data_IF_771749936828
#
_entry.id   IF_771749936828
#
_cell.length_a   1.000
_cell.length_b   1.000
_cell.length_c   1.000
_cell.angle_alpha   90.00
_cell.angle_beta   90.00
_cell.angle_gamma   90.00
#
_symmetry.space_group_name_H-M   'P 1'
#
loop_
_entity.id
_entity.type
_entity.pdbx_description
1 polymer ?
#
# COMPACT_ATOMS: atom_id res chain seq x y z
N UNK A 1 -7.85 2.25 2.80
CA UNK A 1 -6.55 3.09 2.73
C UNK A 1 -7.23 4.62 1.41
N UNK A 2 -7.14 5.70 1.69
CA UNK A 2 -7.54 6.57 0.37
C UNK A 2 -8.85 6.79 0.26
N UNK A 3 -10.06 6.43 1.06
CA UNK A 3 -11.27 6.33 0.68
C UNK A 3 -11.62 5.18 -0.16
N UNK A 4 -11.15 3.77 0.14
CA UNK A 4 -11.48 2.63 -0.45
C UNK A 4 -11.09 1.63 0.70
N UNK A 5 -11.74 0.62 1.14
CA UNK A 5 -12.10 -0.63 2.21
C UNK A 5 -11.77 -1.68 0.81
N UNK A 6 -10.14 -2.64 1.15
CA UNK A 6 -9.71 -3.25 0.49
C UNK A 6 -11.32 -4.60 0.67
N UNK A 7 -11.75 -5.02 -0.10
CA UNK A 7 -12.59 -6.15 -0.05
C UNK A 7 -11.85 -7.38 -1.07
N UNK A 8 -11.90 -8.33 -0.46
CA UNK A 8 -11.21 -9.83 -0.48
C UNK A 8 -11.92 -10.13 -2.07
N UNK A 9 -10.97 -10.54 -3.04
CA UNK A 9 -11.59 -11.21 -4.19
C UNK A 9 -12.09 -12.58 -3.91
N UNK A 10 -12.66 -12.97 -4.80
CA UNK A 10 -12.69 -14.96 -4.66
C UNK A 10 -11.52 -15.95 -5.40
N UNK A 11 -10.77 -14.51 -6.46
CA UNK A 11 -9.79 -15.07 -6.58
C UNK A 11 -8.20 -14.66 -6.42
N UNK A 12 -7.55 -15.49 -6.01
CA UNK A 12 -5.91 -15.08 -5.59
C UNK A 12 -5.70 -13.79 -6.76
N UNK A 13 -5.17 -12.34 -5.89
CA UNK A 13 -4.91 -11.14 -7.39
C UNK A 13 -3.47 -11.89 -7.93
N UNK A 14 -2.46 -12.16 -7.48
CA UNK A 14 -1.53 -13.05 -8.09
C UNK A 14 -1.28 -13.97 -9.15
N UNK A 15 -2.70 -15.13 -8.82
CA UNK A 15 -2.85 -16.16 -10.12
C UNK A 15 -3.63 -15.69 -10.93
N UNK A 16 -4.49 -14.01 -10.80
CA UNK A 16 -5.51 -13.07 -11.71
C UNK A 16 -4.56 -12.53 -12.64
N UNK A 17 -3.44 -11.62 -12.11
CA UNK A 17 -2.46 -11.39 -12.72
C UNK A 17 -1.41 -11.98 -13.69
N UNK A 18 -1.17 -13.59 -13.17
CA UNK A 18 -0.56 -14.12 -14.28
C UNK A 18 -1.33 -14.86 -15.41
N UNK A 19 -2.32 -15.14 -15.06
CA UNK A 19 -2.95 -15.84 -16.04
C UNK A 19 -3.80 -14.85 -16.93
N UNK A 20 -4.40 -13.82 -16.65
CA UNK A 20 -5.10 -12.72 -17.27
C UNK A 20 -4.74 -11.30 -18.04
N UNK A 21 -3.78 -11.07 -17.55
CA UNK A 21 -2.69 -10.22 -17.55
C UNK A 21 -3.19 -8.47 -16.69
N UNK A 22 -3.18 -7.58 -17.26
CA UNK A 22 -3.80 -6.76 -16.52
C UNK A 22 -5.09 -6.93 -16.28
N UNK A 23 -5.99 -5.95 -15.53
CA UNK A 23 -7.21 -5.90 -15.29
C UNK A 23 -8.40 -5.60 -16.70
N UNK A 24 -8.91 -6.91 -17.10
CA UNK A 24 -9.61 -7.04 -18.07
C UNK A 24 -11.35 -7.10 -17.19
N UNK A 25 -12.16 -6.86 -18.36
CA UNK A 25 -13.69 -6.89 -17.88
C UNK A 25 -14.22 -8.27 -17.72
N UNK A 26 -14.37 -8.15 -16.25
CA UNK A 26 -14.68 -9.80 -15.53
C UNK A 26 -13.53 -10.00 -14.75
N UNK A 27 -12.18 -9.01 -14.41
CA UNK A 27 -11.57 -9.17 -13.15
C UNK A 27 -12.04 -9.02 -11.59
N UNK A 28 -11.62 -10.06 -10.49
CA UNK A 28 -12.24 -9.83 -9.57
C UNK A 28 -11.47 -8.29 -8.98
N UNK A 29 -10.26 -7.65 -9.76
CA UNK A 29 -9.53 -6.45 -9.14
C UNK A 29 -9.37 -5.46 -10.56
N UNK A 30 -9.49 -4.09 -9.87
CA UNK A 30 -8.90 -2.81 -10.72
C UNK A 30 -7.78 -1.95 -10.34
N UNK A 31 -7.26 -1.38 -11.44
CA UNK A 31 -6.04 -0.81 -11.31
C UNK A 31 -6.14 0.47 -10.93
N UNK A 32 -7.08 1.36 -10.41
CA UNK A 32 -7.37 2.44 -10.48
C UNK A 32 -7.43 2.77 -8.73
N UNK A 33 -6.44 2.12 -8.08
CA UNK A 33 -6.05 2.75 -6.66
C UNK A 33 -6.05 4.14 -6.38
N UNK A 34 -6.59 4.67 -5.61
CA UNK A 34 -6.29 6.25 -5.68
C UNK A 34 -4.69 6.21 -4.61
N UNK A 35 -3.83 7.22 -5.63
CA UNK A 35 -2.74 7.12 -4.60
C UNK A 35 -2.55 8.41 -3.44
N UNK A 36 -3.51 9.64 -3.48
CA UNK A 36 -3.67 10.21 -2.76
C UNK A 36 -5.39 10.42 -2.43
N UNK A 37 -6.07 10.57 -1.33
CA UNK A 37 -7.18 10.90 -1.03
C UNK A 37 -7.98 12.10 -1.83
N UNK A 38 -8.94 11.02 -2.87
CA UNK A 38 -9.98 11.90 -3.59
C UNK A 38 -10.79 12.97 -2.95
N UNK A 39 -10.71 13.41 -1.37
CA UNK A 39 -10.88 14.58 -0.62
C UNK A 39 -10.23 15.09 0.51
N UNK A 40 -9.14 15.97 0.68
CA UNK A 40 -7.90 15.91 1.65
C UNK A 40 -8.63 16.50 2.67
N UNK A 41 -8.43 16.41 3.80
CA UNK A 41 -9.16 17.39 4.81
C UNK A 41 -7.96 17.09 6.09
N UNK A 42 -7.89 18.05 7.17
CA UNK A 42 -7.20 17.98 8.04
C UNK A 42 -7.20 16.32 9.02
N UNK A 43 -6.36 15.87 8.46
CA UNK A 43 -6.01 14.33 8.78
C UNK A 43 -5.93 14.73 10.50
N UNK A 44 -5.37 14.78 11.28
CA UNK A 44 -5.38 15.27 12.56
C UNK A 44 -6.03 15.56 13.73
N UNK A 45 -7.00 16.90 12.71
CA UNK A 45 -7.90 17.28 13.20
C UNK A 45 -9.58 16.49 13.84
N UNK A 46 -10.39 17.84 13.38
CA UNK A 46 -11.84 17.57 13.55
C UNK A 46 -12.55 16.65 12.23
N UNK A 47 -12.70 15.05 12.76
CA UNK A 47 -12.78 14.11 11.14
C UNK A 47 -14.44 14.87 10.33
N UNK A 48 -14.42 14.41 9.11
CA UNK A 48 -15.56 14.69 8.34
C UNK A 48 -16.66 13.82 8.62
N UNK A 49 -17.88 14.21 8.90
CA UNK A 49 -19.43 13.43 9.26
C UNK A 49 -19.24 12.22 7.84
N UNK A 50 -19.02 12.14 6.93
CA UNK A 50 -18.92 11.21 5.86
C UNK A 50 -17.51 11.05 5.42
N UNK A 51 -17.00 9.98 5.28
CA UNK A 51 -15.89 9.44 5.16
C UNK A 51 -15.55 8.92 3.41
N UNK A 52 -17.01 8.41 2.89
CA UNK A 52 -17.31 8.78 1.30
C UNK A 52 -16.20 7.34 1.31
N UNK A 53 -16.50 6.36 2.17
CA UNK A 53 -15.91 5.55 1.56
C UNK A 53 -16.20 4.17 0.76
N UNK A 54 -15.73 3.73 0.01
CA UNK A 54 -16.31 2.67 -1.05
C UNK A 54 -14.96 1.38 -0.85
N UNK A 55 -16.03 0.71 -0.77
CA UNK A 55 -15.76 -1.20 -0.68
C UNK A 55 -15.26 -1.63 -2.28
N UNK A 56 -13.93 -2.52 -2.40
CA UNK A 56 -13.64 -2.82 -3.77
C UNK A 56 -12.26 -3.30 -3.65
N UNK A 57 -11.58 -3.77 -4.57
CA UNK A 57 -10.31 -4.66 -5.02
C UNK A 57 -9.29 -3.55 -6.00
N UNK A 58 -9.27 -2.83 -5.10
CA UNK A 58 -8.08 -1.59 -6.29
C UNK A 58 -6.31 -2.24 -5.92
N UNK A 59 -5.83 -1.86 -7.01
CA UNK A 59 -4.16 -1.83 -6.98
C UNK A 59 -3.58 -1.08 -7.65
N UNK A 60 -2.31 -0.71 -7.10
CA UNK A 60 -1.63 0.15 -7.58
C UNK A 60 -0.90 -0.61 -8.44
N UNK A 61 -0.29 -0.40 -9.47
CA UNK A 61 0.45 -0.92 -10.50
C UNK A 61 1.30 -0.09 -10.67
N UNK A 62 2.90 -0.69 -10.19
CA UNK A 62 4.03 -0.08 -10.68
C UNK A 62 5.20 -0.82 -11.65
N UNK A 63 6.05 0.08 -12.77
CA UNK A 63 6.81 -0.55 -13.09
C UNK A 63 8.01 -1.01 -12.14
N UNK A 64 8.15 -2.46 -12.86
CA UNK A 64 9.79 -3.35 -12.13
C UNK A 64 10.88 -1.92 -12.26
N UNK A 65 11.82 -1.91 -11.32
CA UNK A 65 12.93 -1.03 -11.05
C UNK A 65 12.50 0.70 -10.50
N UNK A 66 10.89 0.96 -10.28
CA UNK A 66 10.66 2.03 -9.60
C UNK A 66 10.77 2.10 -8.45
N UNK A 67 11.85 3.50 -8.44
CA UNK A 67 11.77 3.96 -6.31
C UNK A 67 10.85 4.68 -6.31
N UNK A 68 10.02 4.31 -5.32
CA UNK A 68 8.96 4.44 -4.46
C UNK A 68 9.27 5.11 -3.30
N UNK A 69 8.58 6.13 -3.11
CA UNK A 69 8.17 7.14 -1.30
C UNK A 69 7.09 6.95 -1.65
N UNK A 70 6.39 6.14 -0.72
CA UNK A 70 4.83 6.37 0.45
C UNK A 70 5.00 7.52 1.53
N UNK A 71 4.43 7.79 1.40
CA UNK A 71 4.08 8.51 3.30
C UNK A 71 2.59 8.14 3.33
N UNK A 72 2.50 7.18 4.85
CA UNK A 72 1.37 6.62 4.98
C UNK A 72 1.05 7.78 5.81
N UNK A 73 -0.10 8.42 6.35
CA UNK A 73 -0.94 9.73 7.06
C UNK A 73 -1.80 8.43 7.73
N UNK A 74 -1.99 8.96 9.22
CA UNK A 74 -2.89 8.35 9.88
C UNK A 74 -3.90 9.66 9.92
N UNK A 75 -5.14 9.31 10.16
CA UNK A 75 -6.03 10.17 10.18
C UNK A 75 -7.35 10.58 11.81
N UNK A 76 -7.49 11.13 12.32
CA UNK A 76 -8.41 10.89 13.49
C UNK A 76 -10.40 10.37 13.18
N UNK A 77 -10.14 10.03 12.28
CA UNK A 77 -11.40 9.00 12.03
C UNK A 77 -11.61 8.12 12.94
N UNK A 78 -12.60 7.70 13.76
CA UNK A 78 -12.86 6.92 15.15
C UNK A 78 -12.16 6.93 16.10
N UNK A 79 -10.98 7.82 15.98
CA UNK A 79 -9.98 8.08 16.87
C UNK A 79 -8.77 8.00 16.48
N UNK A 80 -7.68 8.65 17.44
CA UNK A 80 -5.92 8.71 16.55
C UNK A 80 -5.71 7.05 17.22
N UNK A 81 -5.30 6.66 16.35
CA UNK A 81 -4.25 4.95 16.73
C UNK A 81 -2.94 5.17 15.98
N UNK A 82 -1.88 4.82 16.60
CA UNK A 82 -0.96 4.02 16.01
C UNK A 82 -1.18 3.00 15.23
N UNK A 83 -0.57 2.79 14.01
CA UNK A 83 -1.31 1.94 12.93
C UNK A 83 -0.02 0.79 12.57
N UNK A 84 0.78 -0.22 12.61
CA UNK A 84 1.86 -1.45 12.29
C UNK A 84 1.45 -1.48 10.89
N UNK A 85 2.15 -0.73 10.22
CA UNK A 85 1.91 -0.70 8.89
C UNK A 85 2.67 -2.15 8.48
N UNK A 86 2.57 -2.71 7.25
CA UNK A 86 3.50 -4.04 6.77
C UNK A 86 3.27 -4.45 5.18
N UNK A 87 4.39 -4.42 4.37
CA UNK A 87 4.63 -4.55 3.08
C UNK A 87 5.16 -6.13 2.72
N UNK A 88 4.42 -6.91 2.48
CA UNK A 88 4.76 -7.93 1.30
C UNK A 88 6.18 -7.67 0.43
N UNK A 89 6.80 -8.98 0.47
CA UNK A 89 8.25 -8.77 -0.78
C UNK A 89 8.95 -7.78 -0.81
N UNK A 90 8.70 -7.04 0.17
CA UNK A 90 9.81 -6.08 0.20
C UNK A 90 10.40 -5.45 1.56
N UNK A 91 11.48 -5.11 2.09
CA UNK A 91 11.81 -4.12 2.93
C UNK A 91 11.87 -2.97 2.36
N UNK A 92 11.52 -2.09 3.43
CA UNK A 92 11.85 -0.72 2.69
C UNK A 92 12.75 0.37 4.15
N UNK A 93 12.60 1.47 3.48
CA UNK A 93 13.91 2.03 4.29
C UNK A 93 12.60 3.37 4.89
N UNK A 94 13.20 3.71 6.35
CA UNK A 94 11.60 4.55 6.57
C UNK A 94 13.08 5.96 6.80
N UNK A 95 12.49 6.89 6.14
CA UNK A 95 13.25 8.65 5.90
C UNK A 95 12.97 8.86 6.69
N UNK A 96 11.65 8.95 7.33
CA UNK A 96 11.19 10.08 7.99
C UNK A 96 9.63 9.85 8.72
N UNK A 97 9.55 10.42 9.77
CA UNK A 97 8.17 10.48 11.02
C UNK A 97 7.63 11.71 11.28
N UNK A 98 6.65 11.95 11.61
CA UNK A 98 6.25 12.82 12.51
C UNK A 98 5.38 13.38 12.74
N UNK A 99 4.18 14.30 13.43
CA UNK A 99 3.21 13.89 14.24
C UNK A 99 2.30 15.28 13.65
N UNK A 100 0.67 15.19 13.28
CA UNK A 100 0.10 16.41 12.49
C UNK A 100 0.25 15.88 10.82
N UNK A 101 -0.31 16.60 10.34
CA UNK A 101 -0.56 16.32 8.89
C UNK A 101 1.16 16.84 8.08
N UNK A 102 1.30 15.87 7.67
CA UNK A 102 2.44 15.87 6.60
C UNK A 102 2.42 16.91 5.67
N UNK A 103 3.49 17.65 5.28
CA UNK A 103 4.09 19.06 4.58
C UNK A 103 4.87 18.76 3.49
N UNK A 104 4.30 18.46 2.19
CA UNK A 104 5.48 17.59 1.52
C UNK A 104 6.30 19.20 1.20
N UNK A 105 6.24 20.33 1.75
CA UNK A 105 7.29 21.51 1.55
C UNK A 105 8.28 21.51 2.19
N UNK A 106 8.27 20.56 3.34
CA UNK A 106 8.55 21.13 4.65
C UNK A 106 9.31 19.98 5.54
N UNK A 107 8.54 19.00 5.64
CA UNK A 107 8.93 17.51 6.25
C UNK A 107 10.04 16.67 5.72
N UNK A 108 10.21 16.86 4.01
CA UNK A 108 11.24 16.09 3.50
C UNK A 108 12.34 16.44 3.31
N UNK A 109 12.58 17.86 3.86
CA UNK A 109 13.63 18.78 3.95
C UNK A 109 14.66 17.70 5.38
N UNK A 110 13.70 17.21 6.38
CA UNK A 110 14.12 16.61 7.31
C UNK A 110 14.34 14.81 7.78
N UNK A 111 14.09 14.49 6.20
CA UNK A 111 14.49 13.19 5.82
C UNK A 111 15.63 12.82 6.36
N UNK A 112 16.43 11.32 6.80
CA UNK A 112 17.11 10.60 7.03
C UNK A 112 17.69 10.23 5.80
N UNK A 113 18.48 10.31 4.98
CA UNK A 113 18.75 9.90 3.58
C UNK A 113 19.96 9.64 3.72
N UNK A 114 21.01 9.30 4.79
CA UNK A 114 22.16 8.85 4.70
C UNK A 114 22.37 6.91 5.79
N UNK A 115 21.40 7.02 6.46
CA UNK A 115 21.31 5.57 6.98
C UNK A 115 19.71 5.79 7.98
N UNK A 116 19.01 5.43 6.90
CA UNK A 116 17.75 5.29 7.41
C UNK A 116 17.25 4.06 7.72
N UNK A 117 16.89 3.33 8.67
CA UNK A 117 16.48 2.06 9.35
C UNK A 117 15.59 1.12 8.05
N UNK A 118 16.43 0.02 7.98
CA UNK A 118 15.75 -0.59 6.85
C UNK A 118 14.77 -1.94 7.81
N UNK A 119 13.48 -1.83 7.60
CA UNK A 119 12.35 -2.72 7.97
C UNK A 119 11.08 -3.41 6.64
N UNK A 120 10.57 -4.18 7.50
CA UNK A 120 8.82 -4.52 6.39
C UNK A 120 7.89 -4.12 7.09
N UNK A 121 8.28 -3.62 8.68
CA UNK A 121 6.82 -3.17 8.89
C UNK A 121 7.00 -1.71 10.22
N UNK A 122 6.38 -0.61 9.94
CA UNK A 122 6.61 0.42 10.68
C UNK A 122 5.10 0.87 10.95
N UNK A 123 5.31 0.92 12.52
CA UNK A 123 3.97 2.26 13.23
C UNK A 123 3.80 3.51 12.33
N UNK A 124 3.10 3.84 11.68
CA UNK A 124 2.18 5.13 11.46
C UNK A 124 2.10 5.73 12.90
N UNK A 125 2.62 6.76 13.26
CA UNK A 125 2.12 7.47 14.47
C UNK A 125 0.80 7.68 14.74
N UNK A 126 0.26 7.76 16.15
CA UNK A 126 -0.95 8.32 16.21
C UNK A 126 -1.07 9.47 16.18
N UNK A 127 -2.04 10.24 15.44
CA UNK A 127 -2.12 11.43 15.18
C UNK A 127 -1.09 11.89 14.26
N UNK A 128 0.07 11.21 13.26
CA UNK A 128 1.15 11.69 12.36
C UNK A 128 1.01 10.68 11.09
N UNK A 129 2.29 10.62 10.88
CA UNK A 129 2.79 10.25 9.25
C UNK A 129 3.81 9.59 9.46
N UNK A 130 4.05 8.41 8.01
CA UNK A 130 5.98 8.51 8.35
C UNK A 130 6.19 7.89 6.44
N UNK A 131 7.04 8.10 6.00
CA UNK A 131 7.69 8.65 5.12
C UNK A 131 8.62 7.43 4.77
N UNK A 132 8.15 6.31 3.80
CA UNK A 132 9.05 4.75 3.55
C UNK A 132 9.44 5.05 2.09
N UNK A 133 10.51 4.22 1.99
CA UNK A 133 11.01 4.69 0.35
C UNK A 133 12.00 2.77 0.07
N UNK A 134 10.90 2.19 -0.93
CA UNK A 134 11.47 0.83 -1.33
C UNK A 134 11.74 1.40 -2.87
N UNK A 135 12.58 0.26 -3.42
CA UNK A 135 12.46 -0.49 -5.14
C UNK A 135 12.20 -1.30 -4.95
N UNK A 136 11.09 -1.18 -6.29
CA UNK A 136 10.35 -2.05 -6.91
C UNK A 136 10.47 -2.99 -7.41
N UNK A 137 11.83 -4.10 -7.35
CA UNK A 137 12.35 -4.78 -8.36
C UNK A 137 12.09 -6.33 -7.76
N UNK A 138 10.82 -6.77 -7.56
CA UNK A 138 10.48 -7.78 -7.14
C UNK A 138 8.95 -8.15 -7.36
N UNK A 139 8.69 -8.60 -9.35
CA UNK A 139 7.33 -8.74 -9.52
C UNK A 139 6.79 -9.61 -8.92
N UNK A 140 5.37 -9.61 -9.21
CA UNK A 140 4.96 -10.00 -8.60
C UNK A 140 2.88 -9.16 -7.79
N UNK A 141 2.43 -9.75 -7.12
CA UNK A 141 1.40 -8.98 -6.04
C UNK A 141 1.55 -9.08 -4.80
N UNK A 142 2.01 -7.95 -4.12
CA UNK A 142 2.10 -7.53 -3.08
C UNK A 142 1.19 -6.81 -1.83
N UNK A 143 0.67 -7.36 -0.73
CA UNK A 143 0.24 -6.69 0.21
C UNK A 143 0.54 -5.48 1.26
N UNK A 144 0.22 -4.43 1.20
CA UNK A 144 0.18 -3.69 2.46
C UNK A 144 -1.00 -3.19 3.35
N UNK A 145 -0.53 -3.79 4.63
CA UNK A 145 -1.64 -3.91 5.48
C UNK A 145 -1.28 -3.54 6.91
N UNK A 146 -2.79 -3.20 7.64
CA UNK A 146 -2.54 -3.34 9.22
C UNK A 146 -2.16 -4.54 9.61
N UNK A 147 -0.99 -4.64 10.55
CA UNK A 147 -0.84 -5.82 11.04
C UNK A 147 -1.28 -6.33 12.44
N UNK A 148 -2.64 -4.91 12.71
CA UNK A 148 -3.87 -5.56 13.91
C UNK A 148 -4.50 -6.47 12.68
N UNK A 149 -4.90 -7.70 12.84
CA UNK A 149 -6.16 -8.86 12.45
C UNK A 149 -7.19 -7.96 12.61
N UNK A 150 -7.64 -7.29 13.07
CA UNK A 150 -8.89 -6.30 13.47
C UNK A 150 -8.91 -5.70 11.93
N UNK A 151 -7.99 -5.10 11.93
CA UNK A 151 -7.93 -3.46 10.65
C UNK A 151 -7.97 -4.35 9.64
N UNK A 152 -7.21 -5.42 9.34
CA UNK A 152 -7.10 -5.93 8.40
C UNK A 152 -7.91 -7.11 8.02
N UNK A 153 -8.57 -7.27 8.72
CA UNK A 153 -10.31 -7.62 8.58
C UNK A 153 -11.23 -6.70 7.63
N UNK A 154 -11.31 -5.42 8.61
CA UNK A 154 -12.00 -4.59 7.99
C UNK A 154 -11.48 -3.81 6.80
N UNK A 155 -10.57 -4.36 6.12
CA UNK A 155 -10.35 -3.70 4.89
C UNK A 155 -8.77 -2.68 5.11
N UNK A 156 -8.00 -2.66 5.93
CA UNK A 156 -7.04 -1.46 6.31
C UNK A 156 -5.86 -1.82 5.36
N UNK A 157 -6.34 -2.51 4.05
CA UNK A 157 -5.08 -2.82 3.29
C UNK A 157 -4.85 -2.95 1.78
N UNK A 158 -4.18 -2.70 0.96
CA UNK A 158 -4.02 -2.30 -0.45
C UNK A 158 -3.02 -3.41 -1.34
N UNK A 159 -3.10 -3.92 -2.14
CA UNK A 159 -2.59 -4.33 -3.02
C UNK A 159 -1.28 -3.53 -4.11
N UNK A 160 -0.16 -4.11 -4.46
CA UNK A 160 0.73 -3.62 -5.29
C UNK A 160 0.76 -4.57 -6.50
N UNK A 161 0.82 -3.79 -7.33
CA UNK A 161 1.30 -5.02 -8.39
C UNK A 161 2.57 -4.63 -8.72
N UNK A 162 3.55 -5.16 -9.03
CA UNK A 162 5.11 -5.10 -9.60
C UNK A 162 5.19 -5.69 -10.80
N UNK A 163 5.07 -5.04 -12.12
CA UNK A 163 5.01 -5.74 -13.39
C UNK A 163 6.70 -6.58 -13.89
N UNK A 164 6.42 -7.08 -14.66
CA UNK A 164 7.74 -8.15 -15.08
C UNK A 164 8.71 -7.05 -15.69
N UNK A 165 10.13 -6.91 -14.98
CA UNK A 165 11.49 -6.34 -16.33
C UNK A 165 11.36 -7.11 -17.45
N UNK A 166 12.39 -6.42 -17.71
CA UNK A 166 13.09 -7.29 -19.27
C UNK A 166 14.05 -8.40 -19.17
N UNK A 167 14.91 -8.74 -18.11
CA UNK A 167 15.65 -9.83 -18.30
C UNK A 167 14.81 -10.93 -17.37
N UNK A 168 14.96 -12.14 -18.15
CA UNK A 168 14.72 -13.19 -17.42
C UNK A 168 13.90 -13.37 -16.15
N UNK A 169 15.30 -13.20 -15.38
CA UNK A 169 15.50 -12.94 -13.55
C UNK A 169 14.25 -12.14 -12.95
N UNK A 170 13.75 -11.29 -13.69
CA UNK A 170 12.92 -9.98 -13.50
C UNK A 170 11.68 -10.72 -13.91
N UNK A 171 10.93 -11.77 -14.32
CA UNK A 171 10.01 -11.75 -14.50
C UNK A 171 8.89 -12.88 -13.48
N UNK A 172 8.13 -12.65 -12.95
CA UNK A 172 7.36 -13.63 -12.37
C UNK A 172 7.34 -15.27 -12.63
N UNK A 173 7.85 -16.07 -12.03
CA UNK A 173 8.09 -17.37 -12.29
C UNK A 173 6.61 -18.01 -12.21
N UNK A 174 6.56 -18.95 -13.46
CA UNK A 174 4.65 -19.65 -13.24
C UNK A 174 4.71 -20.25 -11.96
N UNK A 175 3.50 -20.66 -11.66
CA UNK A 175 2.96 -21.05 -10.41
C UNK A 175 2.80 -22.03 -10.12
N UNK A 176 3.33 -23.09 -9.09
CA UNK A 176 3.52 -24.22 -8.79
C UNK A 176 2.22 -24.90 -9.38
N UNK A 177 3.26 -26.37 -9.97
CA UNK A 177 1.88 -27.61 -10.43
C UNK A 177 0.84 -27.36 -9.10
N UNK A 178 0.85 -27.46 -8.09
CA UNK A 178 0.21 -27.78 -6.88
C UNK A 178 -0.46 -27.11 -6.19
N UNK A 179 -0.37 -25.38 -6.74
CA UNK A 179 -1.12 -24.24 -6.38
C UNK A 179 -2.83 -24.65 -6.12
N UNK A 180 -3.32 -24.47 -4.85
CA UNK A 180 -4.37 -24.81 -4.45
C UNK A 180 -5.64 -23.87 -5.67
N UNK A 181 -6.93 -24.46 -6.05
CA UNK A 181 -7.65 -23.86 -6.85
C UNK A 181 -8.97 -22.93 -6.12
N UNK A 182 -8.88 -22.30 -6.06
CA UNK A 182 -9.73 -21.40 -5.57
C UNK A 182 -11.46 -21.71 -5.59
#
# INVERSE_FOLDING_TARGET
>A
MNNESFALPSIALLQQHYFSGEANNGSSYTTDFPGVPLRPFNYTGTPPNNTMVSNGTKTVVIPYNTRVQVVLQETSILGAESHPLHLHGFNFFVVGQGFGNFNESSDPIKFNLVDPVERNTVAVPSGGWVAIRFLADNPGVWLMHCHFDVHLSWGLRMAWIVEDGELPNQKLPPPPKDLPKC
#
